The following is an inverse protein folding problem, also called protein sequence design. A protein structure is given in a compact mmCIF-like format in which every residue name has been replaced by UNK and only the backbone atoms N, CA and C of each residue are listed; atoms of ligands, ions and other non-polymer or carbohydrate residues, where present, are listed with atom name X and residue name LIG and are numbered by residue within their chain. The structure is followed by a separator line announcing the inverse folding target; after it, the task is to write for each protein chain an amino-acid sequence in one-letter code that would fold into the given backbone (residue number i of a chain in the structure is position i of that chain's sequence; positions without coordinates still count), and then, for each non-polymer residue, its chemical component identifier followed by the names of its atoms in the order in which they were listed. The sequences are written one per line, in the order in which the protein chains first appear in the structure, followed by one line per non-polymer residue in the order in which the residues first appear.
data_IF_537891544432
#
_entry.id   IF_537891544432
#
_cell.length_a   1.000
_cell.length_b   1.000
_cell.length_c   1.000
_cell.angle_alpha   90.00
_cell.angle_beta   90.00
_cell.angle_gamma   90.00
#
_symmetry.space_group_name_H-M   'P 1'
#
loop_
_entity.id
_entity.type
_entity.pdbx_description
1 polymer ?
#
# COMPACT_ATOMS: atom_id res chain seq x y z
N UNK A 1 -41.45 16.05 -25.54
CA UNK A 1 -41.09 14.96 -24.17
C UNK A 1 -41.47 16.54 -22.86
N UNK A 2 -41.45 15.94 -22.00
CA UNK A 2 -41.54 16.42 -20.97
C UNK A 2 -40.26 16.85 -19.83
N UNK A 3 -40.11 17.97 -19.15
CA UNK A 3 -39.18 18.90 -18.80
C UNK A 3 -38.41 17.01 -17.69
N UNK A 4 -39.58 16.32 -17.06
CA UNK A 4 -39.12 14.69 -16.32
C UNK A 4 -38.42 14.02 -16.93
N UNK A 5 -38.76 14.00 -18.42
CA UNK A 5 -38.48 13.09 -19.34
C UNK A 5 -36.72 13.49 -19.80
N UNK A 6 -36.66 15.00 -20.27
CA UNK A 6 -35.50 15.44 -20.41
C UNK A 6 -34.33 15.16 -19.07
N UNK A 7 -35.18 15.55 -18.01
CA UNK A 7 -34.16 15.60 -16.80
C UNK A 7 -33.68 13.86 -17.06
N UNK A 8 -35.04 12.82 -16.93
CA UNK A 8 -34.34 11.52 -16.78
C UNK A 8 -33.48 11.14 -17.67
N UNK A 9 -33.70 11.54 -19.07
CA UNK A 9 -32.91 11.40 -20.36
C UNK A 9 -31.49 11.68 -20.00
N UNK A 10 -31.02 13.01 -19.37
CA UNK A 10 -29.68 13.09 -19.10
C UNK A 10 -29.13 12.34 -18.02
N UNK A 11 -29.61 12.07 -16.66
CA UNK A 11 -29.67 11.12 -15.74
C UNK A 11 -28.97 9.78 -16.21
N UNK A 12 -29.85 9.47 -17.52
CA UNK A 12 -29.48 8.30 -18.12
C UNK A 12 -28.54 8.44 -18.68
N UNK A 13 -27.91 9.30 -20.02
CA UNK A 13 -26.76 9.60 -21.13
C UNK A 13 -25.52 9.89 -19.39
N UNK A 14 -25.88 10.61 -18.34
CA UNK A 14 -24.88 10.90 -17.57
C UNK A 14 -24.74 9.17 -16.76
N UNK A 15 -25.33 8.34 -16.71
CA UNK A 15 -25.14 7.19 -16.05
C UNK A 15 -24.19 6.20 -16.82
N UNK A 16 -24.82 6.39 -18.41
CA UNK A 16 -23.82 5.76 -19.24
C UNK A 16 -22.67 6.20 -19.46
N UNK A 17 -22.28 7.63 -19.71
CA UNK A 17 -21.20 8.24 -19.79
C UNK A 17 -20.22 8.38 -18.88
N UNK A 18 -20.60 8.03 -17.52
CA UNK A 18 -19.51 8.06 -16.53
C UNK A 18 -18.89 6.40 -16.03
N UNK A 19 -19.58 5.42 -16.43
CA UNK A 19 -18.95 4.01 -16.44
C UNK A 19 -17.58 4.21 -16.63
N UNK A 20 -16.97 3.69 -15.60
CA UNK A 20 -15.71 4.01 -15.47
C UNK A 20 -14.87 5.10 -14.73
N UNK A 21 -15.53 6.14 -14.29
CA UNK A 21 -15.11 7.38 -13.56
C UNK A 21 -15.58 7.21 -12.02
N UNK A 22 -14.68 8.11 -10.97
CA UNK A 22 -14.86 7.95 -10.07
C UNK A 22 -14.61 9.52 -9.52
N UNK A 23 -15.72 9.99 -8.49
CA UNK A 23 -15.45 11.26 -8.28
C UNK A 23 -13.89 11.22 -6.68
N UNK A 24 -13.58 12.64 -6.76
CA UNK A 24 -13.10 13.01 -5.95
C UNK A 24 -13.29 12.58 -4.58
N UNK A 25 -14.07 12.79 -4.23
CA UNK A 25 -15.04 11.94 -2.29
C UNK A 25 -14.70 10.36 -2.75
N UNK A 26 -15.23 9.58 -3.56
CA UNK A 26 -14.87 8.21 -3.90
C UNK A 26 -13.62 7.84 -3.60
N UNK A 27 -12.72 8.69 -4.71
CA UNK A 27 -11.52 8.56 -4.21
C UNK A 27 -10.82 8.46 -2.61
N UNK A 28 -11.06 9.48 -2.23
CA UNK A 28 -11.07 9.92 -0.67
C UNK A 28 -10.92 8.57 -0.02
N UNK A 29 -12.76 7.64 -0.22
CA UNK A 29 -13.00 7.27 0.37
C UNK A 29 -12.43 5.89 0.29
N UNK A 30 -11.63 5.35 -0.77
CA UNK A 30 -10.99 4.44 -1.33
C UNK A 30 -9.32 5.28 -0.30
N UNK A 31 -8.72 5.57 -0.40
CA UNK A 31 -7.43 6.39 -0.14
C UNK A 31 -7.50 6.18 1.53
N UNK A 32 -8.81 6.12 2.10
CA UNK A 32 -9.02 6.55 3.74
C UNK A 32 -9.12 4.67 4.01
N UNK A 33 -9.78 3.95 3.32
CA UNK A 33 -10.12 2.61 3.65
C UNK A 33 -8.41 2.34 3.57
N UNK A 34 -7.38 2.45 2.49
CA UNK A 34 -6.35 1.79 2.50
C UNK A 34 -4.71 2.25 3.93
N UNK A 35 -5.56 3.71 3.54
CA UNK A 35 -4.30 4.41 4.59
C UNK A 35 -4.78 5.00 6.48
N UNK A 36 -5.91 4.68 6.35
CA UNK A 36 -7.06 5.38 7.61
C UNK A 36 -6.75 6.79 8.19
N UNK A 37 -6.87 7.84 7.33
CA UNK A 37 -6.87 9.20 8.05
C UNK A 37 -7.47 9.78 8.56
N UNK A 38 -9.16 9.24 8.53
CA UNK A 38 -9.89 10.02 9.32
C UNK A 38 -10.49 8.73 10.79
N UNK A 39 -11.24 9.50 11.30
CA UNK A 39 -11.81 8.86 12.55
C UNK A 39 -12.88 8.02 12.17
N UNK A 40 -12.68 6.89 11.57
CA UNK A 40 -14.45 6.48 11.40
C UNK A 40 -14.81 5.49 12.64
N UNK A 41 -15.21 6.29 13.10
CA UNK A 41 -16.30 5.40 14.33
C UNK A 41 -17.73 5.36 13.56
N UNK A 42 -17.95 5.75 12.25
CA UNK A 42 -19.49 5.34 11.41
C UNK A 42 -19.08 4.85 10.05
N UNK A 43 -18.99 3.86 9.82
CA UNK A 43 -18.55 2.97 8.01
C UNK A 43 -20.07 2.76 7.79
N UNK A 44 -21.16 3.52 7.98
CA UNK A 44 -22.29 3.03 7.61
C UNK A 44 -23.28 4.37 7.95
N UNK A 45 -22.87 5.35 6.86
CA UNK A 45 -24.11 6.00 5.95
C UNK A 45 -23.52 6.84 4.78
N UNK A 46 -23.78 6.37 3.53
CA UNK A 46 -23.29 7.37 2.53
C UNK A 46 -23.67 8.76 1.91
N UNK A 47 -24.09 9.17 3.38
CA UNK A 47 -24.39 10.68 3.05
C UNK A 47 -24.22 11.65 4.37
N UNK A 48 -23.18 11.09 5.14
CA UNK A 48 -22.86 12.20 6.12
C UNK A 48 -21.31 12.49 6.44
N UNK A 49 -20.25 12.94 5.46
CA UNK A 49 -19.05 12.83 6.07
C UNK A 49 -19.14 13.61 7.05
N UNK A 50 -17.65 13.68 7.89
CA UNK A 50 -17.69 14.35 9.01
C UNK A 50 -18.44 14.64 10.15
N UNK A 51 -18.01 14.26 11.10
CA UNK A 51 -19.11 14.85 12.58
C UNK A 51 -18.03 15.26 13.26
N UNK A 52 -16.89 16.07 12.93
CA UNK A 52 -16.08 17.11 13.16
C UNK A 52 -14.64 17.77 12.38
N UNK A 53 -14.48 19.19 12.64
CA UNK A 53 -13.67 19.93 12.17
C UNK A 53 -12.38 19.26 11.73
N UNK A 54 -11.78 18.64 11.89
CA UNK A 54 -10.80 17.89 11.87
C UNK A 54 -11.04 16.95 10.66
N UNK A 55 -12.03 16.01 10.34
CA UNK A 55 -12.13 15.77 9.53
C UNK A 55 -12.33 16.01 7.90
N UNK A 56 -13.20 17.37 8.27
CA UNK A 56 -13.82 18.57 7.33
C UNK A 56 -12.25 18.77 7.05
N UNK A 57 -11.73 19.85 7.61
CA UNK A 57 -10.28 20.22 6.93
C UNK A 57 -9.23 19.29 6.36
N UNK A 58 -9.37 18.04 6.83
CA UNK A 58 -8.66 16.61 6.10
C UNK A 58 -8.85 16.80 4.64
N UNK A 59 -10.30 16.49 4.46
CA UNK A 59 -10.62 16.38 3.27
C UNK A 59 -10.80 17.67 2.62
N UNK A 60 -11.04 18.58 2.77
CA UNK A 60 -10.49 19.68 1.91
C UNK A 60 -9.19 19.48 1.55
N UNK A 61 -8.18 19.39 2.55
CA UNK A 61 -6.90 19.88 2.50
C UNK A 61 -6.71 18.44 1.05
N UNK A 62 -7.56 17.43 0.97
CA UNK A 62 -7.01 16.18 0.01
C UNK A 62 -7.78 16.46 -0.83
N UNK A 63 -8.45 17.08 -1.54
CA UNK A 63 -9.55 17.41 -2.09
C UNK A 63 -8.57 17.92 -3.18
N UNK A 64 -8.06 19.26 -2.12
CA UNK A 64 -7.18 20.48 -2.81
C UNK A 64 -5.88 19.41 -3.72
N UNK A 65 -5.35 18.64 -2.92
CA UNK A 65 -3.49 17.85 -3.16
C UNK A 65 -4.17 17.11 -4.68
N UNK A 66 -5.53 16.24 -4.85
CA UNK A 66 -5.64 15.40 -6.07
C UNK A 66 -5.85 16.44 -6.94
N UNK A 67 -6.65 17.19 -6.58
CA UNK A 67 -7.19 18.59 -7.80
C UNK A 67 -5.33 18.65 -8.28
N UNK A 68 -4.59 19.53 -7.60
CA UNK A 68 -3.13 19.71 -7.92
C UNK A 68 -2.69 18.85 -8.75
N UNK A 69 -2.76 17.71 -8.14
CA UNK A 69 -1.96 16.57 -8.48
C UNK A 69 -2.72 16.12 -9.95
N UNK A 70 -3.81 15.80 -10.23
CA UNK A 70 -4.23 15.77 -11.24
C UNK A 70 -3.58 16.84 -12.63
N UNK A 71 -3.51 17.90 -12.13
CA UNK A 71 -3.48 19.21 -13.06
C UNK A 71 -1.96 19.55 -13.72
N UNK A 72 -1.19 18.81 -12.58
CA UNK A 72 0.45 18.83 -12.74
C UNK A 72 0.80 17.44 -13.90
N UNK A 73 -0.28 16.52 -13.41
CA UNK A 73 0.04 14.91 -14.05
C UNK A 73 -0.80 14.70 -15.54
N UNK A 74 -1.27 16.04 -16.40
CA UNK A 74 -2.20 15.96 -17.31
C UNK A 74 -1.99 14.67 -18.46
N UNK A 75 -0.64 14.36 -18.52
CA UNK A 75 -0.74 13.54 -20.03
C UNK A 75 -0.72 11.73 -19.32
N UNK A 76 -1.06 11.58 -17.70
CA UNK A 76 -0.80 10.36 -16.63
C UNK A 76 -2.20 10.46 -16.41
N UNK A 77 -2.70 10.98 -16.11
CA UNK A 77 -4.22 10.67 -15.31
C UNK A 77 -5.44 11.46 -16.20
N UNK A 78 -6.33 10.71 -16.66
CA UNK A 78 -7.37 11.21 -17.39
C UNK A 78 -8.69 11.94 -16.39
N UNK A 79 -9.27 12.65 -16.69
CA UNK A 79 -10.58 13.22 -16.06
C UNK A 79 -11.16 13.95 -16.55
N UNK A 80 -12.64 14.01 -16.16
CA UNK A 80 -13.56 14.94 -16.85
C UNK A 80 -13.51 15.85 -15.89
N UNK A 81 -13.69 17.59 -16.32
CA UNK A 81 -13.76 18.49 -15.61
C UNK A 81 -15.39 18.99 -16.30
N UNK A 82 -16.59 19.26 -16.01
CA UNK A 82 -17.54 19.69 -15.99
C UNK A 82 -17.42 20.81 -15.88
N UNK A 83 -17.65 21.42 -17.09
CA UNK A 83 -17.60 23.15 -16.86
C UNK A 83 -18.27 23.66 -15.90
N UNK A 84 -18.23 23.95 -14.49
CA UNK A 84 -18.85 24.96 -13.79
C UNK A 84 -17.33 24.70 -12.93
N UNK A 85 -16.69 25.92 -12.00
CA UNK A 85 -15.90 25.97 -11.36
C UNK A 85 -16.04 25.09 -9.91
N UNK A 86 -16.76 24.03 -9.44
CA UNK A 86 -17.43 23.86 -8.58
C UNK A 86 -16.14 21.90 -8.34
N UNK A 87 -15.26 22.29 -7.67
CA UNK A 87 -14.44 20.93 -7.24
C UNK A 87 -15.11 19.36 -7.21
N UNK A 88 -16.73 19.39 -6.78
CA UNK A 88 -17.45 18.35 -6.67
C UNK A 88 -17.77 17.96 -7.69
N UNK A 89 -17.21 18.31 -8.97
CA UNK A 89 -17.54 17.55 -10.37
C UNK A 89 -16.13 16.98 -11.15
N UNK A 90 -15.02 17.20 -10.34
CA UNK A 90 -13.81 16.35 -11.05
C UNK A 90 -14.26 14.83 -10.92
N UNK A 91 -14.49 13.84 -11.95
CA UNK A 91 -14.67 12.50 -12.30
C UNK A 91 -12.97 12.16 -13.03
N UNK A 92 -12.48 11.39 -12.22
CA UNK A 92 -11.12 10.64 -12.64
C UNK A 92 -11.45 9.14 -12.56
N UNK A 93 -10.52 8.56 -14.15
CA UNK A 93 -10.97 7.93 -14.77
C UNK A 93 -10.23 6.51 -13.82
N UNK A 94 -11.17 5.17 -13.53
CA UNK A 94 -10.38 4.44 -12.47
C UNK A 94 -9.39 3.73 -12.94
N UNK A 95 -8.70 3.96 -14.04
CA UNK A 95 -7.86 2.83 -14.26
C UNK A 95 -6.35 4.19 -14.12
N UNK A 96 -7.07 5.51 -13.77
CA UNK A 96 -6.10 6.68 -13.59
C UNK A 96 -5.60 6.69 -12.43
N UNK A 97 -6.58 6.20 -11.60
CA UNK A 97 -6.30 6.33 -9.40
C UNK A 97 -5.29 5.84 -9.21
N UNK A 98 -4.71 4.82 -9.68
CA UNK A 98 -3.11 4.69 -9.61
C UNK A 98 -1.99 5.51 -9.42
N UNK A 99 -2.10 6.73 -10.64
CA UNK A 99 -1.36 7.73 -10.88
C UNK A 99 -1.64 8.91 -10.10
N UNK A 100 -3.16 8.85 -9.72
CA UNK A 100 -2.67 9.76 -8.43
C UNK A 100 -1.99 9.22 -7.43
N UNK A 101 -2.54 8.12 -7.36
CA UNK A 101 -1.74 7.61 -5.35
C UNK A 101 -0.18 7.43 -5.46
N UNK A 102 0.05 7.31 -6.69
CA UNK A 102 1.75 7.65 -6.90
C UNK A 102 1.98 8.98 -6.74
N UNK A 103 1.39 9.76 -7.29
CA UNK A 103 2.00 11.29 -7.23
C UNK A 103 1.53 11.88 -6.12
N UNK A 104 0.87 11.10 -5.21
CA UNK A 104 0.42 11.63 -4.02
C UNK A 104 1.08 10.77 -2.64
N UNK A 105 1.82 9.77 -3.37
CA UNK A 105 2.90 8.57 -2.27
C UNK A 105 2.72 9.51 -1.31
N UNK A 106 4.03 10.00 -1.03
CA UNK A 106 4.85 10.66 0.43
C UNK A 106 3.45 11.46 1.02
N UNK A 107 2.41 12.20 0.64
CA UNK A 107 1.66 13.10 0.95
C UNK A 107 0.65 12.14 2.00
N UNK A 108 0.28 11.05 1.42
CA UNK A 108 -0.70 9.87 1.91
C UNK A 108 0.00 9.54 3.13
N UNK A 109 1.48 9.01 2.62
CA UNK A 109 1.86 8.23 4.26
C UNK A 109 2.08 9.19 5.10
N UNK A 110 2.67 10.40 5.13
CA UNK A 110 2.65 11.46 6.03
C UNK A 110 1.51 11.49 6.54
N UNK A 111 0.26 11.46 5.94
CA UNK A 111 -1.22 11.98 6.74
C UNK A 111 -1.78 10.89 7.41
N UNK A 112 -1.44 9.52 6.95
CA UNK A 112 -2.18 8.31 7.59
C UNK A 112 -1.95 8.11 9.07
N UNK A 113 -2.76 7.43 9.62
CA UNK A 113 -2.52 6.94 11.58
C UNK A 113 -2.21 6.17 10.93
N UNK A 114 -1.85 4.83 10.05
CA UNK A 114 -1.02 3.67 10.31
C UNK A 114 0.37 4.34 9.73
N UNK A 115 0.58 4.41 8.67
CA UNK A 115 1.47 4.91 7.62
C UNK A 115 2.71 5.86 8.35
N UNK A 116 2.12 6.85 8.91
CA UNK A 116 2.90 7.85 9.29
C UNK A 116 4.23 7.62 10.13
N UNK A 117 5.20 8.13 10.12
CA UNK A 117 6.56 7.83 10.49
C UNK A 117 6.53 7.45 11.91
N UNK A 118 6.40 7.78 12.58
CA UNK A 118 5.93 8.20 14.16
C UNK A 118 4.86 6.84 14.83
N UNK A 119 3.87 7.11 14.15
CA UNK A 119 3.15 5.68 14.59
C UNK A 119 3.86 4.29 14.09
N UNK A 120 4.56 4.53 13.00
CA UNK A 120 4.94 3.05 12.33
C UNK A 120 6.53 2.95 13.49
N UNK A 121 7.71 3.53 13.76
CA UNK A 121 7.93 3.85 14.66
C UNK A 121 7.95 3.12 16.34
N UNK A 122 6.46 3.78 16.77
CA UNK A 122 6.26 3.41 18.10
C UNK A 122 5.55 1.86 18.03
N UNK A 123 5.11 1.46 16.94
CA UNK A 123 4.57 -0.17 16.36
C UNK A 123 6.23 -0.82 16.71
N UNK A 124 6.85 -0.55 15.95
CA UNK A 124 8.44 -1.55 15.72
C UNK A 124 8.81 -1.29 16.87
N UNK A 125 9.09 -0.37 17.74
CA UNK A 125 9.56 -0.41 18.92
C UNK A 125 9.07 -0.99 20.19
N UNK A 126 7.42 -1.46 20.14
CA UNK A 126 6.58 -2.16 20.82
C UNK A 126 7.11 -3.62 20.68
N UNK A 127 6.52 -3.92 19.23
CA UNK A 127 6.71 -4.98 18.49
C UNK A 127 8.25 -5.73 19.01
N UNK A 128 9.40 -5.04 18.88
CA UNK A 128 10.83 -5.21 19.58
C UNK A 128 10.92 -5.24 20.42
N UNK A 129 10.19 -4.83 21.71
CA UNK A 129 10.05 -4.91 22.87
C UNK A 129 9.87 -5.95 23.19
N UNK A 130 8.47 -6.53 23.08
CA UNK A 130 7.66 -7.93 23.04
C UNK A 130 8.53 -8.68 22.78
N UNK A 131 9.05 -9.14 21.75
CA UNK A 131 9.87 -9.79 21.52
C UNK A 131 11.26 -10.33 22.09
N UNK A 132 12.09 -9.07 22.11
CA UNK A 132 13.29 -9.07 23.20
C UNK A 132 12.56 -9.69 24.92
N UNK A 133 11.40 -9.03 25.52
CA UNK A 133 11.25 -9.17 26.39
C UNK A 133 10.71 -11.41 26.86
N UNK A 134 10.25 -11.46 25.50
CA UNK A 134 10.29 -13.17 25.54
C UNK A 134 11.79 -13.97 25.28
N UNK A 135 12.79 -13.57 24.76
CA UNK A 135 13.53 -14.09 24.77
C UNK A 135 15.06 -13.35 26.16
N UNK A 136 14.97 -12.81 26.58
CA UNK A 136 16.00 -11.98 27.59
C UNK A 136 15.65 -12.71 28.43
N UNK A 137 16.89 -13.22 29.53
CA UNK A 137 16.72 -13.66 30.67
C UNK A 137 16.91 -12.92 31.76
N UNK A 138 17.10 -11.45 31.23
CA UNK A 138 16.97 -10.11 32.86
C UNK A 138 17.20 -8.87 31.89
N UNK A 139 17.45 -7.91 32.87
CA UNK A 139 17.54 -6.34 32.32
C UNK A 139 19.58 -6.52 31.58
N UNK A 140 20.03 -6.88 31.99
CA UNK A 140 21.25 -6.88 31.87
C UNK A 140 21.29 -7.25 30.31
N UNK A 141 20.40 -8.50 30.29
CA UNK A 141 20.79 -9.22 29.26
C UNK A 141 19.78 -8.51 27.97
N UNK A 142 18.80 -7.81 28.26
CA UNK A 142 18.02 -6.69 27.30
C UNK A 142 18.83 -5.89 26.86
N UNK A 143 19.70 -5.03 27.50
CA UNK A 143 20.46 -3.87 27.46
C UNK A 143 21.34 -4.80 26.34
N UNK A 144 21.77 -6.08 26.20
CA UNK A 144 22.91 -6.45 25.81
C UNK A 144 22.54 -6.95 23.81
N UNK A 145 21.11 -7.47 24.03
CA UNK A 145 20.02 -7.38 22.92
C UNK A 145 20.45 -6.55 22.14
N UNK A 146 19.51 -5.27 22.43
CA UNK A 146 19.30 -4.32 22.19
C UNK A 146 20.76 -3.52 21.50
N UNK A 147 21.90 -3.21 22.16
CA UNK A 147 23.13 -3.32 21.43
C UNK A 147 23.54 -4.23 20.22
N UNK A 148 22.89 -5.53 20.39
CA UNK A 148 23.45 -6.16 19.05
C UNK A 148 22.27 -6.47 17.88
N UNK A 149 21.49 -5.60 18.17
CA UNK A 149 20.32 -5.41 17.52
C UNK A 149 20.41 -3.90 16.41
N UNK A 150 21.12 -2.76 17.24
CA UNK A 150 21.59 -1.79 16.49
C UNK A 150 22.90 -2.15 15.82
N UNK A 151 23.61 -2.83 16.76
CA UNK A 151 24.92 -2.65 15.54
C UNK A 151 24.72 -3.55 14.72
N UNK A 152 23.83 -4.81 14.65
CA UNK A 152 23.42 -5.37 13.20
C UNK A 152 22.62 -4.42 11.96
N UNK A 153 21.90 -3.57 13.03
CA UNK A 153 21.25 -2.62 11.88
C UNK A 153 22.38 -1.41 11.42
N UNK A 154 23.24 -0.85 11.94
CA UNK A 154 24.14 -0.56 11.35
C UNK A 154 25.10 -1.20 10.33
N UNK A 155 25.03 -2.05 10.50
CA UNK A 155 25.54 -2.99 9.42
C UNK A 155 24.49 -3.45 8.22
N UNK A 156 23.15 -3.09 7.86
CA UNK A 156 22.70 -2.98 6.69
C UNK A 156 23.51 -1.97 6.20
N UNK A 157 23.54 -1.48 5.23
CA UNK A 157 24.14 -0.23 4.39
C UNK A 157 22.55 0.20 3.65
N UNK A 158 22.54 1.15 3.38
CA UNK A 158 21.72 1.54 2.30
C UNK A 158 22.09 0.89 0.70
N UNK A 159 22.86 0.37 0.74
CA UNK A 159 23.15 -0.29 -0.59
C UNK A 159 22.17 -1.73 -0.42
N UNK A 160 21.89 -2.33 0.40
CA UNK A 160 21.17 -3.99 0.59
C UNK A 160 19.80 -3.32 0.32
N UNK A 161 19.26 -2.21 0.68
CA UNK A 161 17.68 -2.11 0.77
C UNK A 161 18.08 -1.20 -0.99
N UNK A 162 18.92 -0.34 -1.60
CA UNK A 162 18.78 -0.17 -2.91
C UNK A 162 18.92 -0.98 -3.69
N UNK A 163 19.46 -2.20 -3.56
CA UNK A 163 20.05 -3.44 -4.16
C UNK A 163 18.27 -4.37 -4.40
N UNK A 164 17.44 -4.33 -3.69
CA UNK A 164 16.48 -5.00 -3.44
C UNK A 164 15.14 -4.34 -4.53
N UNK A 165 15.47 -2.62 -4.27
CA UNK A 165 14.56 -1.98 -5.07
C UNK A 165 15.16 -2.00 -6.65
N UNK A 166 16.47 -1.92 -6.58
CA UNK A 166 17.03 -1.83 -7.98
C UNK A 166 16.54 -3.43 -8.77
N UNK A 167 16.94 -4.33 -7.99
CA UNK A 167 16.20 -5.76 -8.27
C UNK A 167 15.11 -6.03 -9.08
N UNK A 168 14.14 -5.61 -8.32
CA UNK A 168 12.64 -5.44 -8.62
C UNK A 168 12.08 -4.51 -9.83
N UNK A 169 12.97 -3.45 -9.52
CA UNK A 169 12.68 -2.06 -10.90
C UNK A 169 12.85 -2.60 -12.44
N UNK A 170 13.23 -4.12 -12.49
CA UNK A 170 13.53 -4.43 -14.07
C UNK A 170 13.01 -5.54 -14.38
N UNK A 171 12.08 -6.17 -13.16
CA UNK A 171 11.39 -7.53 -12.87
C UNK A 171 9.96 -7.47 -14.33
N UNK A 172 9.71 -6.52 -14.70
CA UNK A 172 8.64 -6.77 -15.93
C UNK A 172 9.21 -6.78 -17.25
N UNK A 173 10.57 -6.51 -17.38
CA UNK A 173 11.34 -6.70 -18.55
C UNK A 173 11.73 -8.12 -18.47
N UNK A 174 11.66 -9.05 -17.26
CA UNK A 174 12.64 -10.15 -17.75
C UNK A 174 11.47 -11.46 -17.55
N UNK A 175 10.58 -11.80 -17.48
CA UNK A 175 9.73 -13.03 -17.31
C UNK A 175 7.96 -12.98 -18.32
N UNK A 176 8.06 -13.61 -19.07
CA UNK A 176 6.86 -14.83 -19.53
C UNK A 176 6.97 -16.19 -18.29
N UNK A 177 5.88 -16.55 -18.80
CA UNK A 177 5.41 -17.96 -18.53
C UNK A 177 5.86 -19.28 -17.92
N UNK A 178 7.04 -18.56 -16.87
CA UNK A 178 7.40 -20.11 -15.88
C UNK A 178 6.63 -19.91 -14.43
N UNK A 179 6.66 -21.17 -14.03
CA UNK A 179 5.55 -21.68 -13.06
C UNK A 179 6.55 -21.47 -11.51
N UNK A 180 7.81 -21.07 -11.53
CA UNK A 180 8.70 -21.07 -10.45
C UNK A 180 8.54 -20.12 -9.64
N UNK A 181 8.38 -19.07 -8.73
CA UNK A 181 8.32 -18.37 -7.96
C UNK A 181 10.31 -17.94 -7.60
N UNK A 182 10.48 -19.15 -6.69
CA UNK A 182 12.15 -18.97 -6.24
C UNK A 182 13.20 -19.17 -7.15
N UNK A 183 12.77 -19.34 -8.02
CA UNK A 183 13.64 -19.52 -9.57
C UNK A 183 13.83 -18.37 -10.35
N UNK A 184 12.63 -17.42 -10.41
CA UNK A 184 12.31 -16.26 -10.72
C UNK A 184 13.51 -14.84 -9.79
N UNK A 185 13.45 -15.36 -8.32
CA UNK A 185 13.75 -14.53 -7.61
C UNK A 185 15.18 -14.37 -7.87
N UNK A 186 15.70 -16.19 -8.01
CA UNK A 186 17.22 -16.40 -8.16
C UNK A 186 18.06 -15.76 -9.35
N UNK A 187 17.41 -15.76 -10.27
CA UNK A 187 17.42 -15.06 -11.31
C UNK A 187 17.68 -13.66 -11.77
N UNK A 188 16.37 -13.29 -10.78
CA UNK A 188 16.98 -11.52 -11.07
C UNK A 188 18.28 -11.44 -9.95
N UNK A 189 18.62 -11.66 -8.65
CA UNK A 189 19.78 -11.67 -8.14
C UNK A 189 19.66 -12.89 -7.02
N UNK A 190 20.63 -13.55 -7.42
CA UNK A 190 20.89 -14.79 -6.75
C UNK A 190 21.47 -14.84 -5.35
N UNK A 191 21.63 -13.43 -4.73
CA UNK A 191 22.54 -12.84 -3.83
C UNK A 191 21.14 -12.38 -2.50
N UNK A 192 20.27 -11.94 -3.38
CA UNK A 192 19.20 -11.41 -2.53
C UNK A 192 18.38 -12.40 -1.07
N UNK A 193 18.54 -13.86 -1.37
CA UNK A 193 18.33 -14.88 -0.27
C UNK A 193 19.46 -15.30 0.20
N UNK A 194 20.63 -14.70 -0.14
CA UNK A 194 21.93 -15.05 1.20
C UNK A 194 22.26 -13.87 2.44
N UNK A 195 21.47 -13.05 2.33
CA UNK A 195 21.12 -12.10 3.31
C UNK A 195 20.84 -12.58 4.74
N UNK A 196 21.41 -12.43 5.77
CA UNK A 196 21.67 -13.19 7.31
C UNK A 196 20.24 -13.57 7.61
N UNK A 197 19.16 -12.40 7.60
CA UNK A 197 17.98 -12.10 7.71
C UNK A 197 16.81 -13.03 7.15
N UNK A 198 17.37 -13.72 5.89
CA UNK A 198 16.59 -14.37 5.17
C UNK A 198 16.48 -16.01 6.16
N UNK A 199 15.56 -16.57 6.27
CA UNK A 199 15.98 -17.94 7.74
C UNK A 199 15.24 -18.36 6.27
N UNK A 200 15.42 -20.46 6.89
CA UNK A 200 15.09 -21.52 5.84
C UNK A 200 13.65 -21.45 5.43
N UNK A 201 12.88 -20.96 6.03
CA UNK A 201 11.57 -21.08 6.00
C UNK A 201 10.81 -19.96 5.49
N UNK A 202 11.98 -18.77 4.95
CA UNK A 202 11.57 -18.03 4.24
C UNK A 202 10.45 -18.24 2.88
N UNK A 203 11.24 -18.87 2.45
CA UNK A 203 10.89 -19.35 0.52
C UNK A 203 9.74 -20.42 1.27
N UNK A 204 8.99 -20.84 1.95
CA UNK A 204 7.76 -21.64 1.98
C UNK A 204 7.03 -20.45 2.61
N UNK A 205 7.66 -19.69 3.41
CA UNK A 205 6.46 -18.52 3.41
C UNK A 205 5.98 -17.80 2.80
N UNK A 206 6.67 -17.14 2.10
CA UNK A 206 6.05 -16.64 0.69
C UNK A 206 5.77 -17.08 -0.30
N UNK A 207 6.38 -18.43 -0.75
CA UNK A 207 5.63 -19.17 -1.61
C UNK A 207 3.39 -19.10 -1.08
N UNK A 208 3.23 -19.61 0.26
CA UNK A 208 2.11 -20.06 0.27
C UNK A 208 1.89 -18.38 1.02
N UNK A 209 2.16 -17.96 1.21
CA UNK A 209 1.74 -16.52 1.21
C UNK A 209 0.94 -15.53 -0.07
N UNK A 210 2.06 -15.99 -1.58
CA UNK A 210 1.32 -15.17 -2.04
C UNK A 210 0.55 -16.61 -2.91
N UNK A 211 0.48 -17.47 -2.73
CA UNK A 211 -0.60 -18.06 -3.64
C UNK A 211 -1.90 -17.84 -2.63
N UNK A 212 -1.93 -18.05 -1.29
CA UNK A 212 -3.21 -17.19 -0.99
C UNK A 212 -3.74 -15.99 -1.68
N UNK A 213 -3.29 -14.82 -1.29
CA UNK A 213 -3.43 -13.94 -2.04
C UNK A 213 -3.52 -14.24 -3.63
N UNK A 214 -3.21 -14.84 -4.46
CA UNK A 214 -3.60 -14.98 -5.97
C UNK A 214 -4.88 -15.66 -5.60
N UNK A 215 -4.72 -16.24 -4.93
CA UNK A 215 -6.16 -17.03 -4.97
C UNK A 215 -7.63 -16.37 -4.33
N UNK A 216 -7.39 -15.24 -3.71
CA UNK A 216 -7.95 -14.13 -2.85
C UNK A 216 -8.78 -13.12 -3.89
N UNK A 217 -6.99 -12.87 -4.73
CA UNK A 217 -7.61 -11.83 -6.09
C UNK A 217 -8.37 -12.64 -7.03
N UNK A 218 -7.71 -13.52 -7.35
CA UNK A 218 -9.01 -14.97 -8.37
C UNK A 218 -10.20 -14.43 -7.84
N UNK A 219 -10.42 -14.61 -6.54
CA UNK A 219 -12.06 -15.21 -5.78
C UNK A 219 -12.47 -13.13 -6.51
N UNK A 220 -12.35 -12.45 -5.73
CA UNK A 220 -12.49 -11.04 -6.03
C UNK A 220 -13.22 -10.80 -7.09
N UNK A 221 -11.97 -10.88 -8.44
CA UNK A 221 -12.17 -11.22 -9.80
C UNK A 221 -13.35 -11.76 -10.47
N UNK A 222 -13.86 -12.77 -9.68
CA UNK A 222 -15.27 -13.78 -10.39
C UNK A 222 -16.12 -12.59 -9.47
N UNK A 223 -16.08 -11.36 -8.54
CA UNK A 223 -17.03 -10.93 -8.16
C UNK A 223 -17.79 -9.72 -9.15
N UNK A 224 -16.95 -9.23 -9.46
CA UNK A 224 -16.59 -7.89 -10.50
C UNK A 224 -16.45 -8.09 -12.21
N UNK A 225 -16.78 -6.99 -12.66
CA UNK A 225 -16.77 -7.13 -14.19
C UNK A 225 -15.61 -6.98 -14.71
N UNK A 226 -14.98 -6.26 -13.90
CA UNK A 226 -13.83 -5.20 -14.04
C UNK A 226 -12.94 -5.51 -12.77
N UNK A 227 -11.69 -6.73 -13.63
CA UNK A 227 -10.84 -7.52 -12.56
C UNK A 227 -9.85 -6.83 -12.20
N UNK A 228 -9.37 -6.28 -11.19
CA UNK A 228 -8.13 -6.17 -10.37
C UNK A 228 -7.05 -6.65 -10.56
N UNK A 229 -5.81 -6.01 -11.41
CA UNK A 229 -4.81 -6.35 -11.65
C UNK A 229 -3.74 -6.41 -10.04
N UNK A 230 -3.13 -7.70 -9.70
CA UNK A 230 -2.09 -7.82 -8.99
C UNK A 230 -0.29 -7.03 -9.40
N UNK A 231 -0.07 -6.40 -8.21
CA UNK A 231 1.52 -6.17 -8.22
C UNK A 231 2.04 -6.98 -7.37
N UNK A 232 2.01 -8.15 -7.77
CA UNK A 232 3.24 -9.00 -7.72
C UNK A 232 4.38 -8.26 -7.72
N UNK A 233 5.07 -8.07 -8.00
CA UNK A 233 6.75 -7.19 -8.04
C UNK A 233 6.54 -6.50 -6.95
N UNK A 234 5.99 -5.18 -6.88
CA UNK A 234 6.00 -4.78 -5.84
C UNK A 234 5.72 -5.30 -4.30
N UNK A 235 4.93 -6.69 -4.11
CA UNK A 235 4.23 -7.91 -3.14
C UNK A 235 5.68 -8.19 -2.97
N UNK A 236 6.19 -8.98 -3.71
CA UNK A 236 7.29 -9.63 -3.22
C UNK A 236 8.98 -8.27 -3.15
N UNK A 237 8.69 -7.49 -3.56
CA UNK A 237 9.70 -6.58 -2.79
C UNK A 237 10.05 -5.50 -1.87
N UNK A 238 8.44 -5.63 -0.89
CA UNK A 238 7.79 -5.50 0.19
C UNK A 238 8.31 -6.61 1.22
N UNK A 239 7.75 -7.69 0.21
CA UNK A 239 8.60 -9.03 1.79
C UNK A 239 9.75 -9.09 1.91
N UNK A 240 10.27 -8.52 0.93
CA UNK A 240 11.84 -8.59 0.97
C UNK A 240 11.95 -7.57 2.28
N UNK A 241 12.03 -6.45 1.45
CA UNK A 241 12.40 -5.18 2.68
C UNK A 241 11.95 -5.64 3.83
N UNK A 242 10.47 -6.28 4.24
CA UNK A 242 10.07 -6.34 5.59
C UNK A 242 10.80 -7.41 6.35
N UNK A 243 11.58 -8.06 5.79
CA UNK A 243 12.60 -9.26 6.55
C UNK A 243 14.18 -8.34 6.54
N UNK A 244 14.46 -7.54 5.69
CA UNK A 244 15.86 -6.91 6.10
C UNK A 244 15.46 -5.88 6.87
N UNK A 245 14.45 -5.85 7.28
CA UNK A 245 14.19 -5.15 8.81
C UNK A 245 14.10 -6.21 10.02
N UNK A 246 14.47 -7.06 10.24
CA UNK A 246 14.79 -7.88 11.42
C UNK A 246 16.01 -8.43 11.54
N UNK A 247 16.59 -8.79 12.17
CA UNK A 247 17.64 -9.82 13.15
C UNK A 247 17.59 -10.94 13.54
N UNK A 248 18.77 -11.57 13.46
CA UNK A 248 18.41 -13.13 14.20
C UNK A 248 19.41 -13.28 15.05
N UNK A 249 18.83 -13.03 16.67
CA UNK A 249 18.95 -13.27 17.70
C UNK A 249 19.02 -14.85 18.69
N UNK A 250 19.71 -15.47 18.63
CA UNK A 250 19.26 -16.76 19.47
C UNK A 250 18.26 -17.56 18.75
N UNK A 251 18.04 -17.68 17.09
CA UNK A 251 17.31 -18.44 16.78
C UNK A 251 16.18 -17.76 16.03
N UNK A 252 16.08 -16.21 17.11
CA UNK A 252 14.87 -15.58 16.65
C UNK A 252 14.70 -14.62 16.02
N UNK A 253 13.83 -14.30 15.39
CA UNK A 253 14.02 -13.14 14.44
C UNK A 253 13.27 -12.01 14.99
N UNK A 254 14.08 -10.90 15.35
CA UNK A 254 13.92 -9.44 16.03
C UNK A 254 13.55 -8.63 15.41
N UNK A 255 12.65 -7.47 15.07
CA UNK A 255 12.46 -6.25 14.33
C UNK A 255 13.33 -5.79 14.95
N UNK A 256 13.38 -4.79 14.04
CA UNK A 256 13.87 -3.21 14.18
C UNK A 256 13.43 -2.20 13.49
N UNK A 257 13.30 -0.79 13.43
CA UNK A 257 12.87 0.45 12.88
C UNK A 257 12.59 0.17 11.23
N UNK A 258 11.54 0.27 10.85
CA UNK A 258 11.36 -0.01 9.43
C UNK A 258 10.59 -0.78 9.15
N UNK A 259 10.19 -1.85 9.83
CA UNK A 259 10.00 -3.67 9.80
C UNK A 259 8.07 -3.11 9.72
N UNK A 260 7.66 -2.14 10.35
CA UNK A 260 6.14 -2.29 10.28
C UNK A 260 5.44 -1.85 9.19
N UNK A 261 5.95 -0.65 8.43
CA UNK A 261 5.39 0.03 6.52
C UNK A 261 5.52 -1.05 6.01
N UNK A 262 6.31 -2.58 5.89
CA UNK A 262 5.94 -3.47 4.84
C UNK A 262 4.81 -4.21 5.66
N UNK A 263 4.98 -4.74 7.13
CA UNK A 263 4.02 -5.70 7.40
C UNK A 263 2.53 -5.34 7.45
N UNK A 264 2.52 -3.85 7.48
CA UNK A 264 0.91 -3.67 7.11
C UNK A 264 0.25 -3.79 5.93
N UNK A 265 1.13 -3.74 5.08
CA UNK A 265 0.80 -3.78 3.68
C UNK A 265 0.31 -5.02 2.98
N UNK A 266 1.77 -5.96 3.47
CA UNK A 266 1.67 -7.24 3.29
C UNK A 266 0.39 -7.93 4.08
N UNK A 267 -0.13 -7.56 5.07
CA UNK A 267 -1.50 -8.21 5.56
C UNK A 267 -2.55 -7.57 5.52
N UNK A 268 -2.75 -6.68 4.09
CA UNK A 268 -3.55 -5.72 3.48
C UNK A 268 -3.76 -6.27 2.44
N UNK A 269 -3.45 -7.22 1.29
CA UNK A 269 -2.66 -7.20 -0.05
C UNK A 269 -3.35 -6.75 -1.05
N UNK A 270 -4.85 -7.17 -0.63
CA UNK A 270 -5.81 -6.20 -1.97
C UNK A 270 -5.97 -4.83 -1.83
N UNK A 271 -5.50 -4.05 -1.06
CA UNK A 271 -5.81 -2.69 -0.58
C UNK A 271 -4.31 -2.50 -0.95
N UNK A 272 -3.22 -2.76 -0.95
CA UNK A 272 -1.96 -2.33 -1.05
C UNK A 272 -1.21 -2.81 -2.67
N UNK A 273 -1.83 -3.90 -3.15
CA UNK A 273 -1.24 -4.40 -4.20
C UNK A 273 -2.38 -4.89 -5.48
N UNK A 274 -3.69 -4.39 -5.04
CA UNK A 274 -4.29 -4.78 -6.32
C UNK A 274 -5.05 -3.17 -6.55
N UNK A 275 -5.65 -3.66 -8.29
CA UNK A 275 -5.98 -1.77 -8.52
C UNK A 275 -6.76 -2.31 -9.58
N UNK A 276 -7.41 -1.63 -10.30
CA UNK A 276 -8.71 -1.58 -11.16
C UNK A 276 -7.89 -1.28 -12.46
N UNK A 277 -8.35 -2.58 -13.50
CA UNK A 277 -7.52 -2.57 -15.10
C UNK A 277 -8.26 -1.91 -16.18
#
# INVERSE_FOLDING_TARGET
MTQKQINEEKAMNNCEMYQGYVSIYELIDMLNEKYKFLDNDSIFDSYFFAENDHDEKLIDELTAKIITAIQKSKNYVDYLDPQDNDTMTYLIDVHSIRNVEIALHYYLEAKSSIMNPQALKERDNKLQSDQITKIAKDQVDKKRILVQIRTSGEYLDDQQFEKVENAFANWELLFGNSHDLISKIKMISGDLLNYGQIDDDFENRLVRDMERVKLEVAYQNTLTDEPDQFDQVQYISDYFMRELHTVKIRGKQIVYEGYSKYDLKLQNPLEWYCYKR
#
